data_IF_541219836686
#
_entry.id   IF_541219836686
#
_cell.length_a   1.000
_cell.length_b   1.000
_cell.length_c   1.000
_cell.angle_alpha   90.00
_cell.angle_beta   90.00
_cell.angle_gamma   90.00
#
_symmetry.space_group_name_H-M   'P 1'
#
loop_
_entity.id
_entity.type
_entity.pdbx_description
1 polymer ?
#
# COMPACT_ATOMS: atom_id res chain seq x y z
N UNK A 1 2.05 -8.79 15.80
CA UNK A 1 2.63 -7.78 16.70
C UNK A 1 1.53 -7.22 17.80
N UNK A 2 0.85 -6.91 17.74
CA UNK A 2 -0.25 -6.41 18.81
C UNK A 2 -0.39 -7.32 20.22
N UNK A 3 -0.74 -8.56 19.92
CA UNK A 3 -1.07 -9.77 20.88
C UNK A 3 0.14 -9.87 21.46
N UNK A 4 1.45 -10.00 20.15
CA UNK A 4 2.82 -10.03 21.38
C UNK A 4 3.42 -9.25 22.18
N UNK A 5 2.91 -8.17 21.72
CA UNK A 5 2.90 -6.59 22.85
C UNK A 5 2.49 -6.80 23.99
N UNK A 6 1.47 -6.95 24.15
CA UNK A 6 0.42 -7.21 24.80
C UNK A 6 0.81 -8.17 25.84
N UNK A 7 1.11 -9.24 25.40
CA UNK A 7 1.45 -10.68 26.14
C UNK A 7 3.10 -10.41 27.17
N UNK A 8 3.81 -9.84 26.21
CA UNK A 8 5.03 -9.39 26.85
C UNK A 8 4.86 -8.32 27.92
N UNK A 9 4.19 -6.96 27.72
CA UNK A 9 3.77 -6.73 29.20
C UNK A 9 2.68 -7.03 29.92
N UNK A 10 1.91 -7.93 29.71
CA UNK A 10 1.22 -9.02 31.07
C UNK A 10 2.30 -9.38 31.63
N UNK A 11 3.65 -10.41 30.97
CA UNK A 11 4.40 -10.84 32.32
C UNK A 11 4.95 -9.90 32.79
N UNK A 12 5.63 -8.97 32.01
CA UNK A 12 6.40 -7.79 33.11
C UNK A 12 5.90 -7.43 34.39
N UNK A 13 4.29 -6.74 33.74
CA UNK A 13 3.33 -6.73 35.02
C UNK A 13 3.17 -7.31 35.92
N UNK A 14 3.09 -8.83 35.92
CA UNK A 14 2.84 -9.96 36.80
C UNK A 14 4.38 -9.83 37.59
N UNK A 15 5.42 -9.38 37.04
CA UNK A 15 6.62 -10.10 37.71
C UNK A 15 7.17 -8.46 38.60
N UNK A 16 6.07 -7.39 38.48
CA UNK A 16 6.28 -6.19 39.08
C UNK A 16 7.62 -5.65 38.38
N UNK A 17 7.88 -5.43 37.05
CA UNK A 17 8.76 -4.88 36.46
C UNK A 17 8.44 -3.57 36.08
N UNK A 18 9.24 -2.51 36.10
CA UNK A 18 9.16 -1.04 35.30
C UNK A 18 9.75 -1.60 34.34
N UNK A 19 8.73 -0.69 33.03
CA UNK A 19 9.15 -0.69 31.95
C UNK A 19 8.47 0.88 31.54
N UNK A 20 8.84 0.53 30.54
CA UNK A 20 7.97 2.26 29.47
C UNK A 20 8.13 1.69 27.65
N UNK A 21 6.90 1.88 27.28
CA UNK A 21 6.61 1.73 25.89
C UNK A 21 7.42 3.36 25.39
N UNK A 22 8.35 3.20 24.06
CA UNK A 22 8.69 4.24 23.39
C UNK A 22 8.56 3.71 22.18
N UNK A 23 8.66 4.66 21.21
CA UNK A 23 8.60 4.50 20.14
C UNK A 23 9.75 4.44 19.21
N UNK A 24 10.30 3.51 18.16
CA UNK A 24 11.30 3.31 17.89
C UNK A 24 11.82 4.54 16.59
N UNK A 25 12.67 4.01 15.66
CA UNK A 25 12.54 5.04 13.98
C UNK A 25 11.75 4.18 13.44
N UNK A 26 11.26 3.54 13.52
CA UNK A 26 9.95 2.76 12.52
C UNK A 26 9.35 2.25 13.40
N UNK A 27 8.08 1.69 12.74
CA UNK A 27 6.53 1.35 13.58
C UNK A 27 6.59 0.31 14.83
N UNK A 28 7.86 0.11 15.04
CA UNK A 28 7.69 -1.30 16.00
C UNK A 28 7.35 -0.52 18.00
N UNK A 29 6.80 -1.75 17.98
CA UNK A 29 6.71 -1.10 19.26
C UNK A 29 7.85 -1.41 20.48
N UNK A 30 8.47 -0.85 21.36
CA UNK A 30 9.37 -0.91 21.56
C UNK A 30 9.09 -0.59 23.01
N UNK A 31 9.54 -2.00 23.99
CA UNK A 31 9.50 -1.80 25.44
C UNK A 31 10.90 -1.69 26.01
N UNK A 32 11.32 -0.41 27.11
CA UNK A 32 12.37 -0.21 27.52
C UNK A 32 11.98 -0.84 28.90
N UNK A 33 13.45 -1.54 29.11
CA UNK A 33 13.37 -2.07 31.18
C UNK A 33 14.88 -0.98 31.33
N UNK A 34 14.85 -0.89 32.63
CA UNK A 34 16.05 -0.75 33.54
C UNK A 34 17.16 -2.63 33.21
N UNK A 35 18.58 -2.60 32.92
CA UNK A 35 19.23 -3.39 32.59
C UNK A 35 19.45 -3.53 33.61
N UNK A 36 19.23 -2.83 35.34
CA UNK A 36 19.53 -4.07 36.19
C UNK A 36 18.68 -4.94 36.44
N UNK A 37 17.43 -4.90 36.02
CA UNK A 37 16.40 -5.75 35.80
C UNK A 37 15.99 -7.16 35.27
N UNK A 38 17.34 -7.07 34.04
CA UNK A 38 17.57 -7.87 32.96
C UNK A 38 17.27 -8.90 33.74
N UNK A 39 17.87 -9.78 34.94
CA UNK A 39 17.89 -11.11 35.31
C UNK A 39 16.70 -11.59 35.50
N UNK A 40 15.44 -10.47 36.15
CA UNK A 40 14.36 -10.61 36.14
C UNK A 40 13.07 -10.80 34.94
N UNK A 41 13.81 -9.77 34.11
CA UNK A 41 12.88 -9.75 32.70
C UNK A 41 13.39 -10.97 32.15
N UNK A 42 14.58 -11.70 32.51
CA UNK A 42 14.21 -13.06 31.77
C UNK A 42 13.66 -14.15 32.33
N UNK A 43 13.40 -14.21 33.84
CA UNK A 43 12.93 -15.13 34.65
C UNK A 43 11.79 -14.69 33.92
N UNK A 44 10.98 -13.95 34.12
CA UNK A 44 9.39 -13.24 33.67
C UNK A 44 9.27 -14.03 32.49
N UNK A 45 10.03 -13.52 31.69
CA UNK A 45 9.42 -14.04 30.27
C UNK A 45 9.65 -15.56 29.94
N UNK A 46 10.71 -15.91 31.04
CA UNK A 46 10.56 -17.71 29.96
C UNK A 46 10.10 -18.43 31.00
N UNK A 47 9.26 -17.80 32.02
CA UNK A 47 8.39 -18.41 32.66
C UNK A 47 6.86 -18.03 32.31
N UNK A 48 6.47 -16.90 31.92
CA UNK A 48 5.19 -16.74 30.93
C UNK A 48 5.14 -17.57 29.68
N UNK A 49 6.28 -17.53 29.17
CA UNK A 49 5.82 -17.75 27.67
C UNK A 49 6.69 -19.62 28.01
N UNK A 50 7.16 -20.81 29.16
CA UNK A 50 7.33 -21.29 28.68
C UNK A 50 6.96 -22.68 27.98
N UNK A 51 5.43 -22.16 28.17
CA UNK A 51 4.83 -23.40 27.18
C UNK A 51 4.30 -22.58 25.42
N UNK A 52 5.11 -21.53 25.21
CA UNK A 52 4.81 -21.14 23.80
C UNK A 52 5.51 -21.17 23.25
N UNK A 53 5.53 -21.01 21.76
CA UNK A 53 6.82 -20.43 20.66
C UNK A 53 7.28 -19.52 20.35
N UNK A 54 7.35 -18.85 21.93
CA UNK A 54 8.30 -17.35 21.59
C UNK A 54 9.95 -17.35 21.26
N UNK A 55 10.47 -16.53 20.13
CA UNK A 55 11.68 -16.22 20.17
C UNK A 55 11.97 -15.06 20.35
N UNK A 56 13.47 -14.79 20.89
CA UNK A 56 14.04 -13.62 21.00
C UNK A 56 15.17 -13.84 20.12
N UNK A 57 15.06 -12.33 19.12
CA UNK A 57 16.66 -12.73 18.21
C UNK A 57 17.35 -11.33 18.82
N UNK A 58 18.62 -11.59 18.94
CA UNK A 58 19.44 -10.82 19.41
C UNK A 58 19.44 -9.46 18.00
N UNK A 59 19.40 -8.20 18.37
CA UNK A 59 19.28 -7.59 17.53
C UNK A 59 20.87 -6.43 17.37
N UNK A 60 21.73 -6.23 18.37
CA UNK A 60 22.64 -5.67 18.88
C UNK A 60 24.06 -6.79 18.31
N UNK A 61 23.99 -7.60 17.53
CA UNK A 61 24.85 -8.76 17.66
C UNK A 61 25.49 -8.62 15.54
N UNK A 62 26.32 -8.89 15.67
CA UNK A 62 26.51 -8.88 14.29
C UNK A 62 26.71 -9.67 13.44
N UNK A 63 25.70 -11.16 14.11
CA UNK A 63 24.86 -12.21 13.94
C UNK A 63 23.80 -11.95 14.19
N UNK A 64 22.88 -12.23 13.44
CA UNK A 64 21.43 -12.15 14.15
C UNK A 64 21.27 -13.74 14.39
N UNK A 65 20.81 -14.00 15.52
CA UNK A 65 20.21 -15.49 16.07
C UNK A 65 19.20 -15.36 17.07
N UNK A 66 18.46 -16.34 16.74
CA UNK A 66 17.11 -16.06 17.59
C UNK A 66 17.57 -17.56 18.48
N UNK A 67 16.84 -17.15 19.77
CA UNK A 67 16.79 -18.56 20.70
C UNK A 67 15.07 -18.86 20.92
N UNK A 68 14.72 -19.65 21.39
CA UNK A 68 13.71 -20.11 22.26
C UNK A 68 13.35 -19.82 23.73
N UNK A 69 12.52 -18.85 23.83
CA UNK A 69 12.74 -17.98 25.23
C UNK A 69 12.08 -19.31 26.29
N UNK A 70 12.04 -20.29 26.12
CA UNK A 70 11.75 -21.41 26.78
C UNK A 70 12.29 -22.03 27.40
N UNK A 71 13.64 -22.12 26.53
CA UNK A 71 14.97 -22.68 27.07
C UNK A 71 15.51 -21.60 28.15
N UNK A 72 15.22 -20.74 28.46
CA UNK A 72 15.70 -20.23 29.81
C UNK A 72 16.68 -19.05 29.39
N UNK A 73 16.86 -18.81 28.19
CA UNK A 73 17.61 -17.68 27.72
C UNK A 73 16.94 -16.81 26.52
N UNK A 74 17.31 -15.52 26.57
CA UNK A 74 16.98 -14.14 25.71
C UNK A 74 18.30 -14.22 24.62
N UNK A 75 19.17 -14.88 24.72
CA UNK A 75 20.52 -14.06 24.31
C UNK A 75 21.57 -15.36 24.54
N UNK A 76 22.56 -15.37 23.62
CA UNK A 76 23.72 -16.39 23.60
C UNK A 76 25.05 -15.34 24.02
N UNK A 77 24.26 -14.25 23.92
CA UNK A 77 25.33 -12.94 24.20
C UNK A 77 24.71 -12.24 25.65
N UNK A 78 25.63 -12.28 26.88
CA UNK A 78 25.34 -12.20 27.41
C UNK A 78 25.57 -10.55 27.71
N UNK A 79 26.13 -9.81 26.87
CA UNK A 79 26.06 -8.57 26.88
C UNK A 79 25.01 -7.62 25.71
N UNK A 80 24.32 -8.61 25.23
CA UNK A 80 23.04 -7.93 24.33
C UNK A 80 22.17 -6.91 25.19
N UNK A 81 21.66 -5.97 24.55
CA UNK A 81 21.16 -5.09 24.92
C UNK A 81 19.59 -5.04 24.27
N UNK A 82 19.42 -5.43 23.04
CA UNK A 82 18.05 -5.31 22.44
C UNK A 82 18.20 -6.75 21.89
N UNK A 83 16.65 -7.05 22.20
CA UNK A 83 16.13 -8.29 21.95
C UNK A 83 14.68 -7.93 20.96
N UNK A 84 14.87 -8.84 19.79
CA UNK A 84 13.11 -8.82 19.22
C UNK A 84 12.52 -10.26 19.88
N UNK A 85 11.17 -10.03 20.62
CA UNK A 85 10.51 -10.78 21.00
C UNK A 85 9.72 -11.34 19.85
N UNK A 86 9.41 -12.46 19.76
CA UNK A 86 8.42 -12.67 18.78
C UNK A 86 7.52 -14.26 18.93
N UNK A 87 6.72 -14.59 18.43
CA UNK A 87 6.20 -15.49 18.15
C UNK A 87 5.96 -15.65 16.15
N UNK A 88 6.76 -16.77 16.28
CA UNK A 88 6.38 -16.88 14.42
C UNK A 88 4.96 -17.60 14.12
N UNK A 89 4.78 -17.31 13.26
CA UNK A 89 3.16 -17.48 12.57
C UNK A 89 3.24 -18.16 10.77
N UNK A 90 2.83 -18.89 10.79
CA UNK A 90 2.88 -19.19 9.24
C UNK A 90 1.98 -19.69 8.56
N UNK A 91 0.93 -19.39 7.64
CA UNK A 91 0.37 -19.48 6.47
C UNK A 91 0.50 -20.56 5.98
N UNK A 92 0.12 -22.14 6.16
CA UNK A 92 0.51 -23.12 5.42
C UNK A 92 0.75 -23.26 3.71
N UNK A 93 -0.88 -22.67 3.38
CA UNK A 93 -0.64 -22.72 2.22
C UNK A 93 -0.09 -22.07 1.13
N UNK A 94 -0.31 -20.76 1.53
CA UNK A 94 0.76 -19.85 0.85
C UNK A 94 2.49 -19.51 1.15
N UNK A 95 2.43 -20.08 2.53
CA UNK A 95 3.79 -20.15 3.06
C UNK A 95 4.41 -18.79 3.60
N UNK A 96 3.08 -17.66 3.80
CA UNK A 96 3.25 -16.40 4.49
C UNK A 96 3.89 -16.49 5.99
N UNK A 97 4.55 -15.93 6.14
CA UNK A 97 5.70 -15.86 7.41
C UNK A 97 5.95 -14.78 7.91
N UNK A 98 5.25 -14.41 9.51
CA UNK A 98 5.49 -13.63 10.29
C UNK A 98 6.34 -14.00 11.65
N UNK A 99 7.80 -13.23 11.11
CA UNK A 99 8.97 -13.64 11.90
C UNK A 99 9.15 -12.42 12.89
N UNK A 100 10.78 -12.15 13.08
CA UNK A 100 11.25 -11.24 14.03
C UNK A 100 10.86 -9.93 13.11
N UNK A 101 10.32 -9.68 11.61
CA UNK A 101 10.27 -8.14 11.04
C UNK A 101 9.43 -7.59 12.11
N UNK A 102 8.35 -8.02 12.58
CA UNK A 102 7.30 -7.50 12.91
C UNK A 102 7.34 -8.27 14.62
N UNK A 103 8.51 -8.15 15.31
CA UNK A 103 8.44 -8.36 16.89
C UNK A 103 8.38 -7.42 17.54
N UNK A 104 8.25 -7.39 19.10
CA UNK A 104 7.95 -6.18 19.71
C UNK A 104 10.00 -6.01 20.21
N UNK A 105 10.14 -4.81 20.13
CA UNK A 105 11.82 -4.77 20.35
C UNK A 105 11.64 -4.54 22.01
N UNK A 106 12.75 -5.14 22.79
CA UNK A 106 12.68 -5.09 23.97
C UNK A 106 14.31 -4.42 24.40
N UNK A 107 14.01 -3.34 24.86
CA UNK A 107 15.42 -2.38 25.43
C UNK A 107 16.29 -2.65 26.45
N UNK A 108 17.17 -3.05 26.67
CA UNK A 108 17.66 -2.71 28.63
C UNK A 108 18.45 -1.26 28.53
N UNK A 109 17.92 -0.25 29.30
CA UNK A 109 18.42 1.14 28.96
C UNK A 109 19.79 0.66 30.62
N UNK A 110 20.44 1.46 30.36
CA UNK A 110 20.87 2.11 31.60
C UNK A 110 20.76 3.31 32.23
N UNK A 111 20.42 3.35 33.71
CA UNK A 111 20.28 4.46 34.28
C UNK A 111 21.06 4.44 35.59
N UNK A 112 22.27 5.21 35.13
CA UNK A 112 23.84 5.68 35.75
C UNK A 112 23.99 7.06 36.02
N UNK A 113 23.66 7.41 37.53
CA UNK A 113 23.64 8.50 38.68
C UNK A 113 23.00 9.48 37.93
N UNK A 114 23.39 10.44 37.28
CA UNK A 114 22.26 11.90 36.30
C UNK A 114 22.49 11.55 35.07
N UNK A 115 22.92 10.31 34.14
CA UNK A 115 22.25 9.67 33.20
C UNK A 115 21.26 8.98 32.61
N UNK A 116 21.16 8.76 31.77
CA UNK A 116 20.45 7.97 31.21
C UNK A 116 20.79 7.27 30.01
N UNK A 117 21.57 6.19 29.41
CA UNK A 117 21.73 5.22 28.51
C UNK A 117 20.93 4.36 27.89
N UNK A 118 21.12 4.27 26.65
CA UNK A 118 20.19 3.55 25.59
C UNK A 118 20.55 2.50 24.53
N UNK A 119 20.68 1.77 24.48
CA UNK A 119 21.80 1.07 23.66
C UNK A 119 21.24 1.57 22.02
N UNK A 120 20.59 2.41 21.27
CA UNK A 120 19.68 2.71 20.39
C UNK A 120 19.41 4.13 20.93
N UNK A 121 19.29 4.88 19.59
CA UNK A 121 18.64 6.25 19.32
C UNK A 121 16.83 5.58 18.90
N UNK A 122 15.72 6.21 19.56
CA UNK A 122 14.21 6.19 19.01
C UNK A 122 13.92 7.56 18.36
N UNK A 123 12.73 7.61 18.11
CA UNK A 123 12.24 8.82 17.50
C UNK A 123 12.12 10.43 18.24
N UNK A 124 12.48 10.03 19.34
CA UNK A 124 12.93 11.23 20.27
C UNK A 124 14.42 11.25 20.88
N UNK A 125 14.95 10.57 21.30
CA UNK A 125 15.72 10.41 22.34
C UNK A 125 17.72 10.22 21.75
N UNK A 126 18.70 10.88 22.45
CA UNK A 126 19.33 10.17 21.98
C UNK A 126 20.49 9.21 23.03
N UNK A 127 21.21 8.62 22.27
CA UNK A 127 22.04 7.30 23.07
C UNK A 127 22.72 7.82 24.30
N UNK A 128 22.74 8.68 24.64
CA UNK A 128 23.04 9.21 26.26
C UNK A 128 22.20 11.07 26.52
N UNK A 129 21.72 10.68 27.36
CA UNK A 129 20.86 11.81 28.03
C UNK A 129 21.12 12.20 29.21
N UNK A 130 20.58 13.54 29.81
CA UNK A 130 20.27 13.48 31.63
C UNK A 130 19.41 12.86 32.10
N UNK A 131 18.85 12.25 32.87
CA UNK A 131 18.10 11.21 33.64
C UNK A 131 16.83 12.25 33.59
N UNK A 132 17.00 13.49 34.10
CA UNK A 132 15.98 14.38 34.46
C UNK A 132 15.37 14.85 33.05
N UNK A 133 15.63 14.58 32.08
CA UNK A 133 15.10 15.47 30.40
C UNK A 133 13.91 14.39 29.98
N UNK A 134 14.23 12.89 30.98
CA UNK A 134 13.30 11.58 30.11
C UNK A 134 12.31 12.04 31.60
N UNK A 135 11.62 13.05 31.51
CA UNK A 135 10.11 13.23 31.98
C UNK A 135 9.14 11.78 32.06
N UNK A 136 8.63 11.60 32.58
CA UNK A 136 7.47 10.42 32.72
C UNK A 136 6.32 11.19 32.62
N UNK A 137 5.76 10.04 31.43
CA UNK A 137 4.25 10.32 31.27
C UNK A 137 3.59 9.08 30.86
N UNK A 138 2.42 8.89 30.36
CA UNK A 138 1.65 8.17 29.83
C UNK A 138 1.18 8.30 28.66
N UNK A 139 0.46 7.20 27.97
CA UNK A 139 0.01 7.01 26.52
C UNK A 139 -0.91 5.93 26.71
N UNK A 140 -2.09 6.41 25.65
CA UNK A 140 -3.48 5.46 25.66
C UNK A 140 -2.93 4.31 24.25
N UNK A 141 -2.43 3.09 24.07
CA UNK A 141 -2.67 2.41 23.14
C UNK A 141 -2.91 0.76 23.56
N UNK A 142 -3.30 0.54 22.31
CA UNK A 142 -3.87 -0.78 22.21
C UNK A 142 -5.15 -0.74 23.03
N UNK A 143 -5.77 -0.26 23.51
CA UNK A 143 -6.87 -0.46 24.80
C UNK A 143 -6.39 -0.16 25.94
N UNK A 144 -4.91 0.04 26.14
CA UNK A 144 -4.53 0.32 27.65
C UNK A 144 -4.01 1.41 28.04
N UNK A 145 -2.96 1.63 28.96
CA UNK A 145 -2.36 2.92 29.47
C UNK A 145 -0.92 2.61 29.55
N UNK A 146 0.01 3.10 29.06
CA UNK A 146 1.54 2.92 29.05
C UNK A 146 1.86 3.62 29.55
N UNK A 147 3.26 3.67 30.89
CA UNK A 147 4.00 4.18 30.92
C UNK A 147 5.17 4.81 29.75
N UNK A 148 5.35 6.17 29.53
CA UNK A 148 6.55 6.23 28.75
C UNK A 148 6.88 7.90 29.41
N UNK A 149 7.62 8.55 27.70
CA UNK A 149 8.32 9.52 28.50
C UNK A 149 7.40 10.41 28.06
N UNK A 150 7.24 11.51 28.16
CA UNK A 150 6.70 13.15 27.46
C UNK A 150 7.24 13.32 26.13
N UNK A 151 6.34 13.42 25.60
CA UNK A 151 5.79 13.74 24.20
C UNK A 151 6.63 12.50 22.86
N UNK A 152 6.86 11.45 23.59
CA UNK A 152 7.38 10.18 22.89
C UNK A 152 6.32 9.62 21.96
N UNK A 153 4.77 9.91 22.25
CA UNK A 153 3.88 9.61 21.57
C UNK A 153 3.55 10.65 20.57
N UNK A 154 3.62 12.00 20.42
CA UNK A 154 3.11 12.92 20.28
C UNK A 154 3.21 13.38 19.03
N UNK A 155 2.48 14.13 18.09
CA UNK A 155 2.79 14.12 16.75
C UNK A 155 4.20 14.93 16.12
N UNK A 156 5.16 13.77 15.42
CA UNK A 156 6.29 14.40 14.85
C UNK A 156 6.12 15.31 13.91
N UNK A 157 7.18 16.16 13.61
CA UNK A 157 7.03 16.90 12.20
C UNK A 157 6.82 16.12 11.31
N UNK A 158 7.95 14.93 11.03
CA UNK A 158 7.78 13.95 10.04
C UNK A 158 6.60 12.82 10.20
N UNK A 159 5.89 13.11 10.61
CA UNK A 159 5.07 12.04 11.23
C UNK A 159 3.70 12.30 9.65
N UNK A 160 3.17 11.28 9.17
CA UNK A 160 1.80 11.34 8.70
C UNK A 160 0.39 10.71 9.20
N UNK A 161 -0.39 12.39 9.41
CA UNK A 161 -1.19 12.22 10.17
C UNK A 161 -2.78 12.57 9.56
N UNK A 162 -2.50 12.64 8.28
CA UNK A 162 -4.20 12.83 7.40
C UNK A 162 -4.39 11.72 6.98
N UNK A 163 -5.77 11.86 6.78
CA UNK A 163 -6.38 10.76 6.11
C UNK A 163 -6.15 10.21 4.96
N UNK A 164 -6.00 8.92 4.50
CA UNK A 164 -5.58 8.54 3.46
C UNK A 164 -6.92 7.76 2.75
N UNK A 165 -7.33 7.81 1.82
CA UNK A 165 -8.54 6.80 1.32
C UNK A 165 -7.74 6.13 -0.04
N UNK A 166 -8.04 5.09 -0.26
CA UNK A 166 -8.41 4.48 -2.00
C UNK A 166 -9.36 4.06 -2.71
N UNK A 167 -9.24 4.65 -3.66
CA UNK A 167 -10.35 4.45 -4.85
C UNK A 167 -9.60 3.16 -6.25
N UNK A 168 -10.49 2.15 -6.01
CA UNK A 168 -10.68 1.35 -7.26
C UNK A 168 -11.76 1.88 -8.20
N UNK A 169 -11.17 1.63 -9.53
CA UNK A 169 -11.89 1.30 -10.69
C UNK A 169 -12.15 -0.36 -11.12
N UNK A 170 -13.09 -0.37 -11.10
CA UNK A 170 -13.57 -2.26 -11.24
C UNK A 170 -14.75 -2.03 -12.14
N UNK A 171 -14.98 -3.29 -13.17
CA UNK A 171 -15.86 -3.66 -13.95
C UNK A 171 -16.11 -5.30 -14.13
N UNK A 172 -17.12 -5.60 -14.01
CA UNK A 172 -17.41 -7.09 -14.33
C UNK A 172 -17.30 -7.39 -15.56
N UNK A 173 -15.88 -7.44 -15.93
CA UNK A 173 -15.51 -7.72 -17.61
C UNK A 173 -16.36 -9.10 -18.04
N UNK A 174 -17.26 -10.22 -17.17
CA UNK A 174 -18.08 -11.13 -16.98
C UNK A 174 -19.64 -11.07 -17.25
N UNK A 175 -20.18 -10.06 -16.94
CA UNK A 175 -21.46 -9.64 -17.09
C UNK A 175 -22.31 -9.48 -18.47
N UNK A 176 -23.08 -10.40 -18.84
CA UNK A 176 -23.26 -10.25 -20.09
C UNK A 176 -24.22 -9.03 -20.40
N UNK A 177 -24.90 -8.22 -19.46
CA UNK A 177 -25.67 -6.86 -20.13
C UNK A 177 -24.09 -6.34 -19.96
N UNK A 178 -23.29 -5.89 -19.32
CA UNK A 178 -22.34 -4.78 -19.42
C UNK A 178 -21.81 -5.74 -21.00
N UNK A 179 -21.36 -6.52 -21.19
CA UNK A 179 -20.88 -7.34 -22.82
C UNK A 179 -22.10 -6.88 -23.74
N UNK A 180 -23.17 -6.93 -23.72
CA UNK A 180 -24.53 -6.58 -24.63
C UNK A 180 -24.44 -4.71 -24.71
N UNK A 181 -24.29 -4.11 -23.78
CA UNK A 181 -24.31 -2.63 -23.36
C UNK A 181 -22.95 -2.07 -24.08
N UNK A 182 -21.80 -2.84 -24.25
CA UNK A 182 -20.66 -2.35 -24.63
C UNK A 182 -20.32 -2.73 -26.19
N UNK A 183 -21.01 -3.98 -26.46
CA UNK A 183 -20.96 -4.24 -28.02
C UNK A 183 -22.08 -3.17 -28.84
N UNK A 184 -22.51 -2.83 -28.31
CA UNK A 184 -24.31 -2.00 -28.92
C UNK A 184 -23.50 -1.03 -29.17
N UNK A 185 -22.67 -0.07 -28.38
CA UNK A 185 -22.26 0.62 -28.57
C UNK A 185 -20.68 1.28 -29.46
N UNK A 186 -19.75 -0.18 -29.37
CA UNK A 186 -18.75 -0.26 -30.25
C UNK A 186 -19.24 -0.25 -31.74
N UNK A 187 -20.23 -0.76 -32.08
CA UNK A 187 -20.75 -0.63 -33.64
C UNK A 187 -20.76 0.02 -34.15
N UNK A 188 -20.59 1.40 -33.35
CA UNK A 188 -20.84 3.19 -33.67
C UNK A 188 -19.33 3.72 -33.61
N UNK A 189 -18.30 2.92 -32.90
CA UNK A 189 -16.89 3.30 -32.36
C UNK A 189 -15.49 3.12 -33.33
N UNK A 190 -14.53 4.06 -33.57
CA UNK A 190 -13.08 3.76 -33.68
C UNK A 190 -12.32 3.40 -32.97
N UNK A 191 -11.76 2.15 -32.76
CA UNK A 191 -10.95 1.73 -31.51
C UNK A 191 -9.68 1.90 -32.15
N UNK A 192 -8.89 2.00 -30.74
CA UNK A 192 -7.34 1.65 -31.44
C UNK A 192 -6.83 0.59 -30.76
N UNK A 193 -5.40 -0.31 -31.51
CA UNK A 193 -4.87 -1.44 -31.42
C UNK A 193 -4.96 -1.85 -29.64
N UNK A 194 -5.42 -3.20 -29.86
CA UNK A 194 -5.87 -3.84 -28.45
C UNK A 194 -6.76 -3.26 -27.59
N UNK A 195 -7.74 -2.79 -27.55
CA UNK A 195 -9.16 -2.55 -27.12
C UNK A 195 -10.59 -3.37 -27.67
N UNK A 196 -10.24 -4.23 -28.72
CA UNK A 196 -11.10 -5.52 -28.89
C UNK A 196 -11.32 -6.62 -28.66
N UNK A 197 -9.56 -7.03 -27.73
CA UNK A 197 -9.43 -8.28 -27.61
C UNK A 197 -10.38 -8.96 -26.10
N UNK A 198 -11.01 -10.47 -26.64
CA UNK A 198 -11.85 -11.29 -25.99
C UNK A 198 -10.89 -11.53 -24.79
N UNK A 199 -9.78 -11.77 -24.43
CA UNK A 199 -8.98 -11.93 -23.64
C UNK A 199 -8.78 -11.02 -21.91
N UNK A 200 -9.98 -10.06 -21.70
CA UNK A 200 -10.51 -9.11 -21.25
C UNK A 200 -11.56 -9.50 -20.46
N UNK A 201 -12.19 -10.31 -20.70
CA UNK A 201 -13.30 -10.90 -20.22
C UNK A 201 -13.89 -11.69 -19.20
N UNK A 202 -12.60 -12.19 -18.52
CA UNK A 202 -12.59 -13.52 -17.92
C UNK A 202 -12.75 -12.85 -16.65
N UNK A 203 -13.33 -12.39 -15.82
CA UNK A 203 -13.24 -11.78 -14.33
C UNK A 203 -12.82 -13.53 -13.54
N UNK A 204 -11.24 -13.18 -12.66
CA UNK A 204 -10.93 -14.11 -11.68
C UNK A 204 -10.78 -13.55 -10.52
N UNK A 205 -11.68 -12.62 -10.15
CA UNK A 205 -11.87 -12.01 -8.75
C UNK A 205 -10.30 -11.46 -8.50
N UNK A 206 -9.82 -10.69 -9.16
CA UNK A 206 -8.59 -9.94 -9.03
C UNK A 206 -8.88 -8.82 -7.96
N UNK A 207 -9.81 -8.11 -8.12
CA UNK A 207 -10.61 -7.20 -6.90
C UNK A 207 -10.34 -7.73 -5.81
N UNK A 208 -11.03 -8.99 -5.27
CA UNK A 208 -11.26 -8.94 -3.77
C UNK A 208 -9.35 -9.88 -3.27
N UNK A 209 -8.71 -10.02 -4.14
CA UNK A 209 -6.97 -10.21 -3.75
C UNK A 209 -6.55 -8.83 -3.77
N UNK A 210 -6.63 -8.02 -4.76
CA UNK A 210 -6.44 -6.18 -4.79
C UNK A 210 -6.91 -5.50 -3.09
N UNK A 211 -8.27 -5.94 -2.69
CA UNK A 211 -8.15 -5.49 -1.62
C UNK A 211 -8.14 -6.19 -0.07
N UNK A 212 -7.68 -7.51 -0.37
CA UNK A 212 -7.04 -8.39 0.83
C UNK A 212 -5.29 -8.00 0.77
N UNK A 213 -4.43 -7.45 -0.42
CA UNK A 213 -3.49 -6.54 -0.21
C UNK A 213 -3.73 -5.45 0.40
N UNK A 214 -4.76 -4.40 0.27
CA UNK A 214 -4.39 -3.24 1.09
C UNK A 214 -4.97 -3.58 2.59
N UNK A 215 -6.03 -4.92 2.93
CA UNK A 215 -5.88 -4.87 4.54
C UNK A 215 -4.60 -5.60 5.31
N UNK A 216 -3.81 -5.80 4.36
CA UNK A 216 -2.52 -6.90 4.92
C UNK A 216 -1.35 -5.75 4.82
N UNK A 217 -0.99 -5.08 4.22
CA UNK A 217 0.17 -4.48 3.03
C UNK A 217 -0.24 -3.17 3.65
N UNK A 218 -1.47 -2.51 3.40
CA UNK A 218 -1.69 -1.24 3.97
C UNK A 218 -2.77 -0.64 4.72
N UNK A 219 -2.42 -1.27 6.31
CA UNK A 219 -3.83 -1.10 7.02
C UNK A 219 -4.12 0.14 7.51
N UNK A 220 -2.92 1.60 7.21
CA UNK A 220 -3.48 2.96 7.81
C UNK A 220 -5.01 3.12 6.24
N UNK A 221 -4.46 2.28 5.20
CA UNK A 221 -5.70 3.25 4.63
C UNK A 221 -7.21 3.18 5.44
N UNK A 222 -7.86 4.46 5.21
CA UNK A 222 -9.40 4.80 6.00
C UNK A 222 -10.18 3.99 5.28
N UNK A 223 -10.50 4.20 3.95
CA UNK A 223 -11.91 3.70 3.57
C UNK A 223 -11.07 3.71 1.92
N UNK A 224 -11.89 2.11 1.55
CA UNK A 224 -12.02 2.00 0.00
C UNK A 224 -13.02 2.39 -0.57
N UNK A 225 -12.99 2.80 -1.03
CA UNK A 225 -14.18 3.57 -2.39
C UNK A 225 -13.76 2.08 -3.73
N UNK A 226 -14.95 1.86 -4.51
CA UNK A 226 -15.34 1.12 -5.76
C UNK A 226 -15.50 1.78 -6.44
N UNK A 227 -15.31 2.42 -7.45
CA UNK A 227 -16.10 3.20 -8.58
C UNK A 227 -16.41 2.40 -9.32
N UNK A 228 -17.68 1.89 -9.29
CA UNK A 228 -18.32 0.63 -10.40
C UNK A 228 -19.40 0.54 -10.87
N UNK A 229 -19.97 0.92 -12.45
CA UNK A 229 -21.42 0.41 -12.60
C UNK A 229 -22.56 -0.74 -12.35
N UNK A 230 -21.21 -1.66 -11.98
CA UNK A 230 -21.74 -3.28 -11.72
C UNK A 230 -21.99 -3.57 -10.54
N UNK A 231 -22.73 -4.74 -10.92
CA UNK A 231 -23.34 -5.11 -9.40
C UNK A 231 -21.86 -5.82 -8.32
N UNK A 232 -22.73 -5.70 -7.27
CA UNK A 232 -21.83 -5.61 -6.34
C UNK A 232 -21.39 -7.20 -6.28
N UNK A 233 -19.90 -7.55 -6.06
CA UNK A 233 -19.42 -9.04 -6.27
C UNK A 233 -20.15 -9.35 -5.03
N UNK A 234 -20.04 -11.10 -5.37
CA UNK A 234 -21.12 -12.12 -4.33
C UNK A 234 -20.28 -11.55 -2.87
N UNK A 235 -19.23 -11.94 -3.26
CA UNK A 235 -18.07 -12.31 -2.56
C UNK A 235 -18.17 -11.02 -1.34
N UNK A 236 -18.13 -10.07 -1.77
CA UNK A 236 -18.31 -8.53 -0.74
C UNK A 236 -19.50 -8.21 0.16
N UNK A 237 -19.10 -8.60 1.12
CA UNK A 237 -20.23 -7.98 2.52
C UNK A 237 -20.11 -6.30 2.71
N UNK A 238 -21.73 -6.00 2.89
CA UNK A 238 -21.38 -4.66 3.64
C UNK A 238 -20.58 -4.67 4.45
N UNK A 239 -19.57 -3.32 4.74
CA UNK A 239 -18.56 -3.27 5.13
C UNK A 239 -18.42 -1.35 6.19
N UNK A 240 -18.41 -0.90 6.76
CA UNK A 240 -18.17 0.31 7.12
C UNK A 240 -17.05 1.09 6.36
N UNK A 241 -15.93 0.00 6.42
CA UNK A 241 -14.99 0.47 5.40
C UNK A 241 -14.63 0.47 3.94
N UNK A 242 -15.52 0.16 3.26
CA UNK A 242 -15.38 0.03 1.45
C UNK A 242 -17.15 0.61 1.36
N UNK A 243 -16.80 1.04 0.04
CA UNK A 243 -17.99 2.17 -0.20
C UNK A 243 -17.85 2.02 -1.74
N UNK A 244 -18.75 1.11 -2.15
CA UNK A 244 -18.82 1.49 -3.80
C UNK A 244 -19.65 2.66 -4.02
N UNK A 245 -19.38 3.07 -5.24
CA UNK A 245 -19.71 4.03 -5.61
C UNK A 245 -20.39 4.21 -7.45
N UNK A 246 -21.14 4.50 -7.58
CA UNK A 246 -21.60 4.49 -9.20
C UNK A 246 -21.46 5.95 -10.15
N UNK A 247 -21.23 5.82 -11.18
CA UNK A 247 -20.41 7.07 -11.95
C UNK A 247 -21.52 7.67 -11.75
N UNK A 248 -22.68 7.88 -11.54
CA UNK A 248 -23.61 8.97 -11.69
C UNK A 248 -23.64 9.75 -10.51
N UNK A 249 -23.01 9.75 -9.43
CA UNK A 249 -22.71 10.18 -8.27
C UNK A 249 -21.45 10.87 -8.33
N UNK A 250 -20.28 10.66 -8.83
CA UNK A 250 -19.54 11.49 -8.99
C UNK A 250 -18.98 12.05 -10.49
N UNK A 251 -19.67 11.82 -11.64
CA UNK A 251 -19.77 12.54 -12.81
C UNK A 251 -20.17 13.61 -12.66
N UNK A 252 -19.44 14.61 -12.88
CA UNK A 252 -19.97 16.18 -13.25
C UNK A 252 -21.12 16.65 -14.64
N UNK A 253 -21.64 15.55 -15.26
CA UNK A 253 -22.71 15.68 -16.43
C UNK A 253 -22.63 14.22 -16.63
N UNK A 254 -23.77 13.66 -15.68
CA UNK A 254 -24.40 12.32 -15.70
C UNK A 254 -24.81 11.98 -17.32
N UNK A 255 -24.91 13.25 -18.02
CA UNK A 255 -26.05 12.64 -19.37
C UNK A 255 -24.39 12.37 -20.43
N UNK A 256 -23.26 12.21 -20.13
CA UNK A 256 -21.89 11.32 -20.66
C UNK A 256 -22.00 9.70 -20.75
N UNK A 257 -22.79 9.78 -19.74
CA UNK A 257 -23.18 7.88 -19.26
C UNK A 257 -23.80 7.34 -20.16
N UNK A 258 -23.95 5.98 -19.96
CA UNK A 258 -22.66 4.88 -19.61
C UNK A 258 -21.12 5.14 -20.20
N UNK A 259 -20.39 5.18 -19.48
CA UNK A 259 -18.92 5.36 -20.00
C UNK A 259 -18.12 3.80 -20.06
N UNK A 260 -17.39 3.43 -21.09
CA UNK A 260 -16.63 2.10 -20.85
C UNK A 260 -15.18 2.51 -21.17
N UNK A 261 -14.83 3.89 -20.76
CA UNK A 261 -13.50 4.09 -21.07
C UNK A 261 -12.80 5.07 -19.34
N UNK A 262 -12.13 3.81 -19.08
CA UNK A 262 -11.08 4.19 -17.46
C UNK A 262 -10.54 5.43 -17.03
N UNK A 263 -9.96 6.21 -18.51
CA UNK A 263 -10.11 7.66 -18.74
C UNK A 263 -10.88 8.84 -18.19
N UNK A 264 -12.04 8.38 -18.81
CA UNK A 264 -13.29 9.02 -18.48
C UNK A 264 -13.71 8.85 -16.61
N UNK A 265 -13.44 7.56 -16.75
CA UNK A 265 -13.77 7.74 -15.06
C UNK A 265 -12.58 8.30 -13.91
N UNK A 266 -11.62 8.27 -14.21
CA UNK A 266 -10.20 8.61 -13.69
C UNK A 266 -10.44 10.22 -13.65
N UNK A 267 -10.18 10.63 -14.94
CA UNK A 267 -10.61 11.75 -14.61
C UNK A 267 -11.81 12.94 -13.61
N UNK A 268 -12.53 11.64 -13.22
CA UNK A 268 -14.00 12.67 -12.51
C UNK A 268 -13.38 11.84 -11.03
N UNK A 269 -13.04 11.00 -10.52
CA UNK A 269 -12.92 10.57 -8.85
C UNK A 269 -12.77 11.46 -8.18
N UNK A 270 -12.33 12.57 -8.54
CA UNK A 270 -12.26 13.87 -7.20
C UNK A 270 -13.28 14.48 -6.81
N UNK A 271 -14.57 14.15 -7.39
CA UNK A 271 -15.74 14.60 -6.86
C UNK A 271 -16.37 13.50 -6.20
N UNK A 272 -15.97 12.45 -5.62
CA UNK A 272 -15.94 11.14 -5.16
C UNK A 272 -16.72 11.76 -3.53
N UNK A 273 -18.40 12.15 -3.56
CA UNK A 273 -18.66 12.41 -1.75
C UNK A 273 -17.53 11.92 -0.49
N UNK A 274 -17.49 12.69 0.55
CA UNK A 274 -16.40 12.36 1.40
C UNK A 274 -15.21 11.74 1.17
N UNK A 275 -14.53 11.55 0.10
CA UNK A 275 -13.26 11.16 -0.37
C UNK A 275 -12.06 12.26 0.18
N UNK A 276 -11.36 11.79 1.20
CA UNK A 276 -10.14 12.31 1.18
C UNK A 276 -9.55 13.29 0.60
N UNK A 277 -8.80 14.49 1.42
CA UNK A 277 -7.85 15.06 0.39
C UNK A 277 -6.53 14.43 -0.27
N UNK A 278 -5.98 13.48 0.39
CA UNK A 278 -5.26 12.84 0.40
C UNK A 278 -5.67 11.37 -0.23
N UNK A 279 -5.63 10.80 -1.61
CA UNK A 279 -5.96 9.31 -1.75
C UNK A 279 -5.40 9.12 -2.96
N UNK A 280 -5.15 7.41 -2.94
CA UNK A 280 -4.98 6.58 -4.03
C UNK A 280 -5.33 6.18 -4.64
N UNK A 281 -5.17 6.39 -6.11
CA UNK A 281 -6.11 5.10 -7.06
C UNK A 281 -5.62 4.17 -7.31
N UNK A 282 -6.12 3.10 -8.03
CA UNK A 282 -5.57 1.56 -8.28
C UNK A 282 -6.32 0.88 -9.22
N UNK A 283 -6.68 0.07 -9.84
CA UNK A 283 -7.14 -0.87 -10.75
C UNK A 283 -7.06 -2.08 -9.70
N UNK A 284 -7.81 -3.15 -10.17
CA UNK A 284 -7.71 -4.38 -9.85
C UNK A 284 -7.03 -5.22 -10.11
N UNK A 285 -6.14 -5.02 -10.79
CA UNK A 285 -4.69 -5.87 -11.65
C UNK A 285 -3.30 -5.31 -10.93
N UNK A 286 -3.57 -4.49 -9.95
CA UNK A 286 -2.46 -3.55 -8.79
C UNK A 286 -2.68 -4.29 -7.33
N UNK A 287 -1.60 -4.83 -7.13
CA UNK A 287 -1.26 -5.30 -5.56
C UNK A 287 -0.37 -4.73 -5.05
N UNK A 288 -0.59 -4.37 -3.66
CA UNK A 288 0.53 -4.47 -2.38
C UNK A 288 0.81 -5.64 -2.22
N UNK A 289 2.78 -5.71 -2.54
CA UNK A 289 3.15 -6.97 -2.37
C UNK A 289 3.74 -7.33 -1.14
N UNK A 290 3.76 -5.87 -0.14
CA UNK A 290 4.55 -6.51 0.94
C UNK A 290 3.98 -4.82 1.98
N UNK A 291 4.10 -5.36 3.73
CA UNK A 291 3.99 -3.99 4.25
C UNK A 291 4.66 -2.74 3.89
N UNK A 292 3.83 -1.46 3.29
CA UNK A 292 4.37 -0.13 3.13
C UNK A 292 3.68 1.00 3.80
N UNK A 293 4.48 1.92 4.36
CA UNK A 293 3.90 2.86 5.22
C UNK A 293 3.15 3.89 4.49
N UNK A 294 2.53 4.68 4.80
CA UNK A 294 1.93 6.26 3.73
C UNK A 294 3.26 6.96 3.47
N UNK A 295 4.55 6.96 3.77
CA UNK A 295 5.55 7.67 3.35
C UNK A 295 5.99 7.02 2.10
N UNK A 296 5.76 5.82 1.59
CA UNK A 296 5.54 5.24 0.27
C UNK A 296 5.03 6.12 -0.60
N UNK A 297 4.36 6.40 -0.60
CA UNK A 297 3.06 8.05 -1.39
C UNK A 297 3.25 9.16 -1.34
N UNK A 298 3.16 9.85 0.17
CA UNK A 298 3.05 11.13 0.34
C UNK A 298 4.61 11.67 1.51
N UNK A 299 4.85 12.89 1.55
CA UNK A 299 5.78 13.09 2.71
C UNK A 299 4.69 13.66 4.21
N UNK A 300 5.74 14.14 4.54
CA UNK A 300 4.71 14.57 6.06
C UNK A 300 3.96 16.05 5.84
N UNK A 301 4.76 16.86 4.66
CA UNK A 301 3.73 18.31 4.41
C UNK A 301 3.24 17.47 3.18
N UNK A 302 2.20 16.60 3.24
CA UNK A 302 1.19 15.98 2.17
C UNK A 302 1.60 16.57 0.36
N UNK A 303 2.60 16.64 0.09
CA UNK A 303 3.70 16.20 -1.32
C UNK A 303 3.73 14.85 -1.40
N UNK A 304 3.16 14.48 -3.26
CA UNK A 304 2.60 13.98 -3.36
C UNK A 304 3.99 12.66 -3.84
N UNK A 305 4.22 11.47 -4.07
CA UNK A 305 5.85 10.44 -4.16
C UNK A 305 5.14 9.69 -5.28
N UNK A 306 5.28 9.79 -6.37
CA UNK A 306 5.07 8.79 -8.14
C UNK A 306 6.52 7.95 -8.17
N UNK A 307 6.35 6.90 -8.81
CA UNK A 307 6.91 5.70 -9.29
C UNK A 307 7.09 6.06 -10.69
N UNK A 308 8.27 6.77 -11.36
CA UNK A 308 8.43 6.24 -12.65
C UNK A 308 8.74 5.44 -13.38
N UNK A 309 8.10 4.85 -14.23
CA UNK A 309 8.91 3.45 -15.13
C UNK A 309 9.99 4.00 -15.66
N UNK A 310 10.68 2.45 -16.14
CA UNK A 310 11.79 2.77 -17.07
C UNK A 310 11.27 2.86 -18.50
N UNK A 311 10.05 2.63 -18.83
CA UNK A 311 9.30 2.64 -20.38
C UNK A 311 9.35 4.21 -20.42
N UNK A 312 9.90 4.38 -22.11
CA UNK A 312 9.83 5.42 -22.40
C UNK A 312 8.57 6.05 -23.34
N UNK A 313 7.80 7.51 -23.58
CA UNK A 313 6.70 7.76 -24.02
C UNK A 313 7.50 7.39 -25.90
N UNK A 314 8.47 7.55 -26.12
CA UNK A 314 8.68 7.68 -26.84
C UNK A 314 8.67 9.06 -27.61
N UNK A 315 8.61 8.87 -29.37
CA UNK A 315 9.09 10.26 -29.99
C UNK A 315 7.34 10.32 -30.89
N UNK A 316 6.92 11.26 -31.51
CA UNK A 316 5.86 11.84 -32.34
C UNK A 316 4.69 12.64 -31.53
N UNK A 317 3.84 13.12 -32.35
CA UNK A 317 2.66 13.01 -31.29
C UNK A 317 1.29 12.10 -31.84
N UNK A 318 0.14 11.97 -31.47
CA UNK A 318 -0.73 11.38 -31.37
C UNK A 318 -0.96 10.93 -32.57
N UNK A 319 -1.23 9.06 -32.72
CA UNK A 319 -1.57 8.31 -34.27
C UNK A 319 -2.99 7.35 -33.60
N UNK A 320 -3.19 7.32 -35.56
CA UNK A 320 -4.29 6.32 -35.15
C UNK A 320 -4.20 4.95 -34.92
N UNK A 321 -2.76 4.68 -35.42
CA UNK A 321 -2.53 3.11 -35.18
C UNK A 321 -1.94 2.69 -33.56
N UNK A 322 -2.13 4.28 -32.87
CA UNK A 322 -1.62 3.79 -31.36
C UNK A 322 -2.47 3.50 -30.41
N UNK A 323 -1.97 2.95 -29.65
CA UNK A 323 -2.95 2.16 -28.12
C UNK A 323 -3.50 3.69 -27.70
N UNK A 324 -5.11 3.89 -26.92
CA UNK A 324 -5.61 4.85 -25.99
C UNK A 324 -4.69 5.21 -25.12
N UNK A 325 -3.51 4.47 -24.41
CA UNK A 325 -2.89 4.55 -23.28
C UNK A 325 -1.69 5.94 -24.04
N UNK A 326 -0.89 4.81 -25.09
CA UNK A 326 0.35 5.92 -25.83
C UNK A 326 -0.14 6.96 -26.27
N UNK A 327 -1.69 7.09 -26.72
CA UNK A 327 -1.76 8.43 -27.37
C UNK A 327 -2.54 9.87 -26.03
N UNK A 328 -2.73 9.21 -24.89
CA UNK A 328 -3.01 9.68 -23.87
C UNK A 328 -1.85 10.67 -23.05
N UNK A 329 -0.63 9.46 -23.35
CA UNK A 329 0.39 10.23 -22.50
C UNK A 329 1.22 11.46 -23.70
N UNK A 330 1.21 11.10 -24.90
CA UNK A 330 1.07 12.20 -25.43
C UNK A 330 0.07 13.77 -25.50
N UNK A 331 -1.03 13.41 -25.40
CA UNK A 331 -2.00 14.68 -25.44
C UNK A 331 -1.33 15.24 -23.85
N UNK A 332 -1.14 14.75 -22.93
CA UNK A 332 -0.58 15.24 -21.55
C UNK A 332 1.20 15.48 -21.38
N UNK A 333 1.97 14.97 -22.76
CA UNK A 333 3.03 15.63 -22.58
C UNK A 333 2.84 17.44 -23.09
N UNK A 334 2.05 17.08 -24.34
CA UNK A 334 1.68 18.52 -25.49
C UNK A 334 1.17 19.61 -23.97
N UNK A 335 0.37 19.18 -23.19
CA UNK A 335 -0.39 19.78 -22.29
C UNK A 335 0.34 21.06 -21.43
N UNK A 336 1.46 19.93 -20.70
CA UNK A 336 2.87 20.15 -19.34
C UNK A 336 3.58 20.94 -20.75
N UNK A 337 3.97 20.79 -21.48
CA UNK A 337 4.65 21.86 -22.86
C UNK A 337 4.33 22.90 -22.85
N UNK A 338 3.62 23.40 -23.01
CA UNK A 338 1.94 24.36 -23.33
C UNK A 338 2.57 25.27 -22.16
N UNK A 339 2.22 24.82 -21.44
CA UNK A 339 1.79 25.48 -19.93
C UNK A 339 3.06 25.51 -19.43
N UNK A 340 4.15 24.59 -19.27
CA UNK A 340 5.63 24.54 -18.45
C UNK A 340 6.79 24.90 -19.12
N UNK A 341 6.56 24.50 -20.53
CA UNK A 341 7.75 24.61 -21.17
C UNK A 341 8.81 23.56 -21.03
N UNK A 342 8.31 22.24 -20.38
CA UNK A 342 8.77 21.42 -20.05
C UNK A 342 8.25 20.06 -20.61
N UNK A 343 8.92 18.84 -21.52
CA UNK A 343 8.18 17.49 -21.88
C UNK A 343 8.53 16.64 -20.75
N UNK A 344 7.39 15.39 -20.78
CA UNK A 344 7.79 14.76 -20.19
C UNK A 344 8.09 12.83 -21.16
N UNK A 345 9.04 12.15 -20.43
CA UNK A 345 9.80 10.82 -21.19
C UNK A 345 9.05 9.65 -20.68
N UNK A 346 9.15 9.74 -19.59
CA UNK A 346 8.77 8.12 -18.95
C UNK A 346 7.35 8.21 -18.77
N UNK A 347 7.34 7.04 -18.75
CA UNK A 347 5.62 6.43 -18.52
C UNK A 347 5.83 6.52 -16.34
N UNK A 348 4.76 5.44 -15.85
CA UNK A 348 4.45 5.53 -14.69
C UNK A 348 4.73 3.92 -14.57
N UNK A 349 4.96 4.11 -13.36
CA UNK A 349 4.66 2.14 -12.91
C UNK A 349 3.34 2.08 -12.62
N UNK A 350 2.90 0.71 -13.22
CA UNK A 350 1.73 0.41 -13.01
C UNK A 350 0.78 -0.45 -11.74
N UNK A 351 1.01 0.83 -10.61
CA UNK A 351 0.95 0.56 -9.11
C UNK A 351 -0.26 1.56 -8.73
N UNK A 352 -0.49 1.42 -7.25
CA UNK A 352 -1.62 2.31 -6.33
C UNK A 352 -1.09 4.06 -6.83
N UNK A 353 -1.29 4.86 -7.48
CA UNK A 353 -1.18 6.32 -7.19
C UNK A 353 -1.55 7.10 -6.30
N UNK A 354 -0.59 8.12 -6.12
CA UNK A 354 -1.02 9.16 -5.23
C UNK A 354 -1.85 10.38 -5.90
N UNK A 355 -2.96 10.85 -5.06
CA UNK A 355 -3.45 12.40 -5.84
C UNK A 355 -3.88 13.08 -4.61
N UNK A 356 -4.02 14.24 -5.35
CA UNK A 356 -4.43 14.88 -4.44
C UNK A 356 -5.52 15.86 -4.99
N UNK A 357 -6.69 15.73 -4.21
CA UNK A 357 -8.25 15.93 -4.40
C UNK A 357 -8.28 17.32 -5.18
N UNK A 358 -7.76 18.37 -4.33
CA UNK A 358 -7.65 19.93 -4.49
C UNK A 358 -6.66 20.16 -5.75
N UNK A 359 -5.63 19.30 -5.99
CA UNK A 359 -4.84 19.51 -7.40
C UNK A 359 -5.56 19.00 -8.21
N UNK A 360 -6.32 18.01 -8.17
CA UNK A 360 -6.84 17.33 -9.60
C UNK A 360 -8.42 18.24 -10.16
N UNK A 361 -9.08 19.06 -8.99
CA UNK A 361 -10.08 19.83 -8.86
C UNK A 361 -9.10 21.25 -9.73
N UNK A 362 -7.70 21.60 -9.06
CA UNK A 362 -7.52 22.82 -10.47
C UNK A 362 -7.50 22.32 -11.48
N UNK A 363 -6.93 20.93 -12.21
CA UNK A 363 -6.14 20.80 -13.24
C UNK A 363 -7.43 20.59 -14.02
N UNK A 364 -8.53 20.35 -13.57
CA UNK A 364 -10.38 20.58 -14.17
C UNK A 364 -10.12 21.65 -15.03
N UNK A 365 -10.32 22.97 -13.63
CA UNK A 365 -10.62 24.73 -14.16
C UNK A 365 -9.25 24.76 -15.08
N UNK A 366 -8.82 24.50 -14.62
CA UNK A 366 -7.34 25.02 -15.88
C UNK A 366 -7.04 24.28 -17.31
N UNK A 367 -7.64 23.48 -17.35
CA UNK A 367 -7.73 21.91 -18.75
C UNK A 367 -9.48 21.62 -19.00
N UNK A 368 -10.52 22.79 -18.74
CA UNK A 368 -11.83 22.26 -18.66
C UNK A 368 -12.00 21.75 -19.83
N UNK A 369 -11.58 22.12 -21.19
CA UNK A 369 -11.83 21.32 -22.30
C UNK A 369 -11.87 19.72 -22.30
N UNK A 370 -10.16 19.66 -22.07
CA UNK A 370 -9.52 18.42 -22.09
C UNK A 370 -10.03 16.99 -21.09
N UNK A 371 -10.71 17.58 -19.75
CA UNK A 371 -11.68 16.88 -18.85
C UNK A 371 -12.87 17.09 -19.60
N UNK A 372 -13.70 17.85 -19.91
CA UNK A 372 -15.10 17.73 -20.71
C UNK A 372 -15.45 16.45 -21.56
N UNK A 373 -13.79 16.67 -22.46
CA UNK A 373 -14.11 15.78 -23.89
C UNK A 373 -13.52 14.63 -23.35
N UNK A 374 -12.51 13.98 -22.09
CA UNK A 374 -12.60 13.17 -21.62
C UNK A 374 -13.77 12.07 -21.01
N UNK A 375 -13.91 12.87 -20.14
CA UNK A 375 -15.21 12.61 -19.37
C UNK A 375 -16.44 12.35 -20.44
N UNK A 376 -16.57 12.95 -21.34
CA UNK A 376 -17.62 12.71 -22.34
C UNK A 376 -17.44 11.57 -23.66
N UNK A 377 -16.20 11.45 -23.70
CA UNK A 377 -15.93 10.00 -24.52
C UNK A 377 -16.02 8.39 -23.89
N UNK A 378 -17.20 7.82 -24.70
CA UNK A 378 -17.13 6.52 -24.20
C UNK A 378 -16.53 5.69 -24.50
N UNK A 379 -15.39 5.72 -25.16
CA UNK A 379 -14.40 4.58 -25.44
C UNK A 379 -13.05 5.99 -25.62
N UNK A 380 -11.79 4.97 -25.05
CA UNK A 380 -10.50 5.80 -25.27
C UNK A 380 -10.57 6.33 -26.83
N UNK A 381 -10.32 7.62 -26.82
CA UNK A 381 -10.20 8.08 -27.82
C UNK A 381 -8.45 8.40 -28.02
N UNK A 382 -8.32 8.82 -28.94
CA UNK A 382 -6.97 9.36 -29.56
C UNK A 382 -6.02 10.61 -28.62
N UNK A 383 -7.26 11.47 -28.35
CA UNK A 383 -6.81 13.00 -27.80
C UNK A 383 -7.92 12.87 -26.48
N UNK A 384 -8.02 11.74 -25.65
CA UNK A 384 -8.03 11.98 -24.36
C UNK A 384 -6.75 12.49 -23.80
N UNK A 385 -7.61 12.67 -22.75
CA UNK A 385 -6.28 12.40 -21.02
C UNK A 385 -6.13 11.51 -20.13
N UNK A 386 -5.02 11.28 -19.67
CA UNK A 386 -4.52 9.91 -18.85
C UNK A 386 -4.60 11.05 -17.50
N UNK A 387 -5.34 11.14 -16.45
CA UNK A 387 -5.08 11.87 -15.32
C UNK A 387 -4.09 11.33 -14.41
N UNK A 388 -4.52 9.75 -13.85
CA UNK A 388 -3.56 9.30 -12.98
C UNK A 388 -2.89 8.72 -13.21
N UNK A 389 -2.68 8.28 -14.39
CA UNK A 389 -1.22 7.26 -15.15
C UNK A 389 0.12 8.56 -15.24
N UNK A 390 -0.32 9.72 -16.11
CA UNK A 390 0.58 10.65 -16.02
C UNK A 390 0.23 12.45 -15.81
N UNK A 391 -0.51 12.75 -16.14
CA UNK A 391 -0.87 13.80 -16.16
C UNK A 391 -0.63 15.02 -15.08
N UNK A 392 -1.91 14.24 -13.89
CA UNK A 392 -1.67 14.37 -12.71
C UNK A 392 -0.24 14.88 -12.11
N UNK A 393 0.98 13.86 -11.66
CA UNK A 393 2.09 13.53 -11.21
C UNK A 393 3.18 14.67 -11.81
N UNK A 394 2.85 14.53 -13.26
CA UNK A 394 4.07 15.44 -13.84
C UNK A 394 3.24 17.07 -13.94
N UNK A 395 2.54 17.51 -13.84
CA UNK A 395 1.63 18.66 -13.50
C UNK A 395 1.87 18.98 -11.90
N UNK A 396 1.82 18.07 -10.70
CA UNK A 396 1.92 18.35 -9.62
C UNK A 396 3.56 18.81 -9.47
N UNK A 397 4.09 17.82 -9.98
CA UNK A 397 5.61 17.79 -9.65
C UNK A 397 5.88 19.32 -10.49
N UNK A 398 5.73 19.78 -11.47
CA UNK A 398 6.21 21.14 -12.29
C UNK A 398 5.55 21.86 -11.72
N UNK A 399 4.69 21.91 -10.78
CA UNK A 399 4.19 22.72 -9.52
C UNK A 399 4.47 22.53 -8.18
N UNK A 400 5.63 21.65 -7.91
CA UNK A 400 6.42 21.79 -6.78
C UNK A 400 5.54 20.66 -5.89
N UNK A 401 4.64 20.06 -5.94
CA UNK A 401 3.23 19.53 -5.28
C UNK A 401 3.47 18.14 -5.08
N UNK A 402 4.52 17.52 -6.06
CA UNK A 402 5.11 16.23 -6.30
C UNK A 402 6.30 15.75 -5.80
N UNK A 403 6.99 14.35 -5.91
CA UNK A 403 8.46 14.26 -5.73
C UNK A 403 8.45 13.12 -6.55
N UNK A 404 9.17 12.59 -6.86
CA UNK A 404 9.48 11.21 -7.33
C UNK A 404 9.95 10.48 -6.69
N UNK A 405 9.36 8.68 -6.19
CA UNK A 405 9.81 7.69 -5.13
C UNK A 405 10.74 6.86 -6.38
N UNK A 406 12.34 6.82 -5.54
CA UNK A 406 13.09 6.18 -6.67
C UNK A 406 13.60 4.68 -5.62
N UNK A 407 13.05 4.42 -4.61
CA UNK A 407 13.08 3.56 -3.69
C UNK A 407 12.40 2.07 -3.82
N UNK A 408 11.05 2.74 -4.01
CA UNK A 408 9.97 1.26 -4.53
C UNK A 408 10.22 0.14 -5.68
N UNK A 409 9.82 -0.83 -5.56
CA UNK A 409 10.12 -1.89 -5.97
C UNK A 409 9.64 -2.47 -6.60
N UNK A 410 8.60 -2.42 -8.21
CA UNK A 410 7.96 -2.69 -8.69
C UNK A 410 7.80 -3.90 -9.50
N UNK A 411 7.38 -4.92 -9.58
CA UNK A 411 6.99 -5.94 -10.78
C UNK A 411 5.52 -5.76 -12.15
N UNK A 412 5.86 -5.00 -13.14
CA UNK A 412 5.04 -5.86 -13.86
C UNK A 412 4.80 -7.38 -14.41
N UNK A 413 3.65 -7.94 -14.52
CA UNK A 413 3.59 -9.83 -14.84
C UNK A 413 3.16 -9.60 -15.76
N UNK A 414 3.25 -9.61 -17.04
CA UNK A 414 2.38 -10.55 -18.22
C UNK A 414 1.68 -11.34 -17.94
N UNK A 415 0.77 -11.37 -17.44
CA UNK A 415 -0.34 -12.80 -17.25
C UNK A 415 -0.84 -13.79 -18.47
N UNK A 416 -0.70 -12.88 -19.67
CA UNK A 416 -0.84 -13.80 -21.03
C UNK A 416 0.24 -14.14 -21.43
N UNK A 417 1.31 -14.45 -21.07
CA UNK A 417 2.63 -14.70 -21.25
C UNK A 417 3.00 -16.12 -20.52
N UNK A 418 3.74 -17.06 -21.16
CA UNK A 418 4.24 -17.99 -20.54
C UNK A 418 5.60 -17.32 -19.46
N UNK A 419 6.47 -16.51 -20.22
CA UNK A 419 7.75 -15.71 -18.69
C UNK A 419 7.02 -15.45 -17.90
N UNK A 420 5.82 -14.66 -17.68
CA UNK A 420 5.32 -13.90 -16.51
C UNK A 420 4.54 -15.17 -15.71
N UNK A 421 3.82 -15.98 -16.15
CA UNK A 421 3.14 -17.00 -14.91
C UNK A 421 4.61 -17.77 -14.54
N UNK A 422 5.34 -18.20 -15.03
CA UNK A 422 6.61 -18.89 -14.56
C UNK A 422 7.48 -17.93 -13.69
N UNK A 423 7.15 -16.59 -13.57
CA UNK A 423 7.23 -15.86 -12.38
C UNK A 423 7.07 -16.09 -11.02
N UNK A 424 5.97 -16.17 -10.99
CA UNK A 424 5.00 -16.06 -9.71
C UNK A 424 5.30 -16.97 -8.92
N UNK A 425 5.99 -18.12 -8.66
CA UNK A 425 6.66 -19.02 -7.57
C UNK A 425 7.47 -18.09 -7.48
N UNK A 426 8.73 -17.53 -8.27
CA UNK A 426 9.62 -16.38 -7.49
C UNK A 426 9.34 -15.45 -7.07
N UNK A 427 7.56 -15.02 -7.25
CA UNK A 427 7.37 -13.77 -6.70
C UNK A 427 6.72 -14.30 -4.76
N UNK A 428 5.83 -15.30 -5.25
CA UNK A 428 5.36 -16.00 -4.05
C UNK A 428 6.29 -16.45 -3.08
N UNK A 429 7.80 -16.76 -3.50
CA UNK A 429 8.44 -17.48 -2.77
C UNK A 429 9.65 -16.65 -1.77
N UNK A 430 9.47 -15.05 -2.84
CA UNK A 430 10.57 -13.74 -1.89
C UNK A 430 9.67 -13.27 -1.61
N UNK A 431 8.37 -12.41 -1.98
CA UNK A 431 7.85 -11.12 -1.54
C UNK A 431 8.60 -10.10 -0.95
N UNK A 432 8.94 -9.82 -1.94
CA UNK A 432 10.14 -8.68 -2.28
C UNK A 432 10.22 -7.99 -2.76
N UNK A 433 9.02 -7.42 -3.51
CA UNK A 433 7.99 -5.99 -4.26
C UNK A 433 7.51 -5.50 -3.14
N UNK A 434 7.63 -4.38 -3.61
CA UNK A 434 6.26 -3.47 -2.72
C UNK A 434 4.98 -3.34 -3.58
N UNK A 435 5.18 -3.50 -4.79
CA UNK A 435 4.07 -3.66 -5.52
C UNK A 435 4.64 -4.79 -6.67
N UNK A 436 2.97 -5.35 -7.12
CA UNK A 436 3.30 -6.16 -8.02
C UNK A 436 1.73 -5.61 -9.26
N UNK A 437 1.96 -5.94 -10.30
CA UNK A 437 0.74 -5.71 -10.99
C UNK A 437 0.81 -7.17 -12.05
N UNK A 438 -0.44 -8.26 -12.02
CA UNK A 438 -0.78 -8.73 -13.25
C UNK A 438 -1.61 -8.48 -14.33
N UNK A 439 -1.44 -7.75 -15.46
CA UNK A 439 -1.72 -7.56 -16.53
C UNK A 439 -1.78 -8.39 -17.99
N UNK A 440 -2.87 -7.85 -18.42
CA UNK A 440 -3.24 -8.65 -19.73
C UNK A 440 -2.35 -8.21 -20.96
N UNK A 441 -1.47 -9.13 -21.62
CA UNK A 441 -1.33 -8.47 -22.89
C UNK A 441 -1.88 -8.72 -24.06
N UNK A 442 -2.10 -7.99 -25.08
CA UNK A 442 -2.95 -7.87 -26.19
C UNK A 442 -2.85 -9.29 -27.34
N UNK A 443 -1.50 -9.75 -26.97
CA UNK A 443 -1.45 -11.37 -27.47
C UNK A 443 -0.90 -12.63 -26.87
N UNK A 444 -2.17 -13.18 -26.06
CA UNK A 444 -1.98 -14.24 -25.84
C UNK A 444 -1.03 -15.45 -26.13
N UNK A 445 -0.31 -16.23 -25.12
CA UNK A 445 0.30 -17.28 -25.28
C UNK A 445 -0.09 -18.30 -24.72
N UNK A 446 -1.24 -18.37 -24.00
CA UNK A 446 -1.71 -18.62 -22.52
C UNK A 446 -3.33 -19.24 -22.77
N UNK A 447 -3.54 -20.29 -22.58
CA UNK A 447 -5.16 -20.25 -23.08
C UNK A 447 -6.29 -19.55 -21.47
N UNK A 448 -7.20 -18.76 -21.95
CA UNK A 448 -8.26 -18.09 -20.77
C UNK A 448 -7.88 -19.06 -18.94
N UNK A 449 -8.62 -20.32 -19.47
CA UNK A 449 -8.75 -20.94 -18.36
C UNK A 449 -7.50 -21.82 -17.28
N UNK A 450 -6.21 -22.06 -18.34
CA UNK A 450 -4.78 -22.12 -17.56
C UNK A 450 -4.53 -20.69 -16.82
N UNK A 451 -4.92 -20.24 -17.69
CA UNK A 451 -4.11 -18.59 -16.84
C UNK A 451 -4.91 -18.18 -15.95
N UNK A 452 -6.12 -18.73 -15.75
CA UNK A 452 -7.50 -18.30 -14.60
C UNK A 452 -6.74 -19.23 -13.25
N UNK A 453 -7.13 -20.45 -13.60
CA UNK A 453 -6.37 -21.17 -12.49
C UNK A 453 -4.86 -20.50 -11.84
N UNK A 454 -3.85 -20.45 -12.93
CA UNK A 454 -2.47 -20.21 -12.51
C UNK A 454 -2.67 -19.05 -11.38
N UNK A 455 -3.27 -17.87 -12.18
CA UNK A 455 -3.46 -16.48 -11.17
C UNK A 455 -4.25 -16.92 -9.82
N UNK A 456 -5.02 -17.44 -10.11
CA UNK A 456 -5.72 -17.31 -8.88
C UNK A 456 -4.81 -18.26 -7.76
N UNK A 457 -4.45 -19.48 -8.33
CA UNK A 457 -3.64 -20.25 -7.11
C UNK A 457 -2.56 -19.15 -6.80
N UNK A 458 -1.78 -18.70 -7.36
CA UNK A 458 -0.92 -17.94 -7.25
C UNK A 458 -1.66 -16.47 -6.13
N UNK A 459 -2.71 -15.73 -6.22
CA UNK A 459 -3.22 -14.95 -5.33
C UNK A 459 -3.88 -15.33 -4.44
N UNK A 460 -4.27 -16.49 -4.49
CA UNK A 460 -4.88 -17.31 -3.35
C UNK A 460 -4.05 -17.85 -1.92
N UNK A 461 -2.48 -17.84 -2.36
CA UNK A 461 -1.31 -18.33 -1.72
C UNK A 461 -0.60 -16.84 -1.27
N UNK A 462 -0.90 -15.89 -2.29
CA UNK A 462 -0.27 -14.44 -1.71
C UNK A 462 -1.00 -13.60 -0.79
N UNK A 463 -2.26 -14.11 -0.67
CA UNK A 463 -3.27 -12.69 0.02
C UNK A 463 -3.91 -14.03 0.74
N UNK A 464 -3.75 -14.82 1.71
CA UNK A 464 -4.04 -16.29 1.87
C UNK A 464 -5.13 -15.39 3.54
N UNK A 465 -4.78 -13.96 3.98
CA UNK A 465 -5.86 -13.67 5.10
C UNK A 465 -6.76 -12.73 4.52
N UNK A 466 -8.36 -13.87 4.90
CA UNK A 466 -9.54 -13.03 4.41
C UNK A 466 -9.70 -11.83 5.10
N UNK A 467 -10.17 -10.96 4.09
CA UNK A 467 -10.28 -8.94 5.03
C UNK A 467 -11.96 -9.63 5.43
N UNK A 468 -12.11 -8.46 6.17
CA UNK A 468 -13.23 -8.44 7.37
C UNK A 468 -14.51 -8.12 6.20
N UNK A 469 -14.27 -7.50 4.73
CA UNK A 469 -15.70 -7.32 3.94
C UNK A 469 -15.82 -8.26 3.17
N UNK A 470 -15.29 -9.67 3.66
CA UNK A 470 -15.81 -10.89 2.85
C UNK A 470 -16.21 -11.54 3.22
N UNK A 471 -17.59 -12.50 2.54
CA UNK A 471 -18.55 -13.48 3.31
C UNK A 471 -17.74 -14.38 3.82
#
# INVERSE_FOLDING_TARGET
MVSDLLAVRAALDAAGIDFILVRGNDERPVIAVDWESRKDVRKALVTAFRNEPFYSMTVDAKKKTSVLVADGELSANRKARIFRLYRPRVEIGGGLWYGPALGVQLELWRFEGDRLELPVENSLTRRTMLRQDAVRGTVQRHGLSWPTIENMFADHASDIDFDIDIVFSWVDGSDPEYIARRRAQQAEAVLGEGDDHEARFRQINELKYALRSVHMFAPWIRRIFIATDSPAPEWLAEHPSVTIVRSEEFFADPSVLPTHNSQAVECQLHHIKDLSEHFLYSNDDMFFGRPVGPDMFFTPGGITKFIEADTRIGLGENDAERSGFENAARVNRKLLWERFGRITTRHLEHTAAPLRRSVVAQMEKEFPAEFAKTAGSRFRAADNISVTNSFYHYYALLTGRAVTQTSAKVRYVDSTMWAGLHYLPKLLAKRHMDFFCLNDGSFPEVEANERADLVTDFLEKYFPVKAPWEK
#
